data_IF_609016615510
#
_entry.id   IF_609016615510
#
_cell.length_a   1.000
_cell.length_b   1.000
_cell.length_c   1.000
_cell.angle_alpha   90.00
_cell.angle_beta   90.00
_cell.angle_gamma   90.00
#
_symmetry.space_group_name_H-M   'P 1'
#
loop_
_entity.id
_entity.type
_entity.pdbx_description
1 polymer ?
#
# COMPACT_ATOMS: atom_id res chain seq x y z
N UNK A 1 -2.24 22.12 -16.14
CA UNK A 1 -1.61 21.00 -14.55
C UNK A 1 -2.76 21.02 -13.87
N UNK A 2 -3.39 19.98 -13.63
CA UNK A 2 -4.27 19.64 -12.42
C UNK A 2 -3.99 19.81 -11.36
N UNK A 3 -4.43 20.46 -10.67
CA UNK A 3 -3.56 20.53 -8.86
C UNK A 3 -4.91 19.74 -8.34
N UNK A 4 -3.97 18.44 -7.33
CA UNK A 4 -4.69 17.53 -6.74
C UNK A 4 -4.67 18.33 -5.43
N UNK A 5 -5.08 19.50 -5.54
CA UNK A 5 -5.42 20.31 -3.98
C UNK A 5 -6.73 19.78 -2.98
N UNK A 6 -6.21 19.12 -2.10
CA UNK A 6 -6.80 18.71 -0.89
C UNK A 6 -8.09 17.76 -1.20
N UNK A 7 -8.07 16.85 -2.34
CA UNK A 7 -9.48 16.53 -2.84
C UNK A 7 -9.72 15.25 -1.62
N UNK A 8 -10.29 15.17 -1.20
CA UNK A 8 -11.19 13.90 -0.33
C UNK A 8 -11.56 12.75 -1.06
N UNK A 9 -10.55 11.96 -1.58
CA UNK A 9 -10.87 10.89 -2.23
C UNK A 9 -12.05 10.03 -1.28
N UNK A 10 -13.22 9.38 -1.78
CA UNK A 10 -14.02 8.39 -1.32
C UNK A 10 -13.19 7.08 -2.23
N UNK A 11 -13.54 5.98 -0.96
CA UNK A 11 -13.31 4.63 -1.46
C UNK A 11 -13.73 4.03 -2.69
N UNK A 12 -14.76 4.25 -3.43
CA UNK A 12 -15.33 4.25 -4.69
C UNK A 12 -14.45 4.66 -5.54
N UNK A 13 -14.11 6.05 -5.32
CA UNK A 13 -13.22 6.13 -6.76
C UNK A 13 -11.59 6.17 -6.21
N UNK A 14 -11.36 5.56 -5.41
CA UNK A 14 -9.94 5.22 -4.76
C UNK A 14 -9.70 3.74 -5.81
N UNK A 15 -11.06 2.76 -5.70
CA UNK A 15 -11.25 1.60 -6.35
C UNK A 15 -10.89 1.58 -8.30
N UNK A 16 -11.71 2.20 -8.27
CA UNK A 16 -11.53 2.62 -9.82
C UNK A 16 -10.18 3.80 -10.38
N UNK A 17 -9.69 3.85 -9.54
CA UNK A 17 -8.19 4.68 -9.32
C UNK A 17 -7.56 3.29 -9.76
N UNK A 18 -7.55 2.25 -8.51
CA UNK A 18 -6.22 1.37 -8.43
C UNK A 18 -7.32 0.03 -9.78
N UNK A 19 -8.15 -0.05 -10.30
CA UNK A 19 -8.84 -0.76 -11.61
C UNK A 19 -7.76 -0.01 -13.05
N UNK A 20 -7.91 1.33 -12.66
CA UNK A 20 -7.31 1.74 -13.89
C UNK A 20 -5.47 1.62 -13.95
N UNK A 21 -4.96 1.56 -12.20
CA UNK A 21 -3.99 1.03 -12.55
C UNK A 21 -3.54 -0.21 -13.13
N UNK A 22 -4.24 -1.32 -12.91
CA UNK A 22 -4.08 -2.66 -12.98
C UNK A 22 -4.26 -2.94 -14.96
N UNK A 23 -5.05 -2.21 -15.42
CA UNK A 23 -5.04 -1.65 -16.71
C UNK A 23 -4.07 -1.40 -17.32
N UNK A 24 -3.37 -0.87 -17.07
CA UNK A 24 -1.73 0.07 -17.09
C UNK A 24 -0.47 -1.07 -17.12
N UNK A 25 -0.79 -1.79 -15.92
CA UNK A 25 0.25 -2.44 -15.32
C UNK A 25 -0.14 -4.14 -16.36
N UNK A 26 -1.37 -4.23 -16.42
CA UNK A 26 -1.56 -5.65 -17.41
C UNK A 26 -1.11 -5.26 -18.95
N UNK A 27 -1.12 -4.00 -19.31
CA UNK A 27 -0.73 -3.36 -21.05
C UNK A 27 0.92 -3.03 -20.91
N UNK A 28 1.67 -3.57 -19.87
CA UNK A 28 2.97 -3.40 -20.02
C UNK A 28 3.72 -2.06 -19.01
N UNK A 29 2.46 -1.61 -18.34
CA UNK A 29 2.96 -0.25 -17.63
C UNK A 29 3.33 0.91 -17.96
N UNK A 30 2.67 1.07 -19.52
CA UNK A 30 2.75 2.81 -20.30
C UNK A 30 1.61 3.18 -19.88
N UNK A 31 1.92 4.88 -19.81
CA UNK A 31 0.81 5.39 -19.38
C UNK A 31 0.59 6.30 -18.19
N UNK A 32 -0.25 7.08 -18.12
CA UNK A 32 -0.54 7.98 -16.82
C UNK A 32 -0.94 7.20 -15.45
N UNK A 33 -0.38 6.15 -15.33
CA UNK A 33 -0.60 5.45 -14.25
C UNK A 33 -0.26 6.05 -12.97
N UNK A 34 0.79 6.83 -13.16
CA UNK A 34 1.14 7.33 -11.94
C UNK A 34 0.12 8.66 -10.79
N UNK A 35 -0.52 9.37 -11.76
CA UNK A 35 -1.94 10.10 -11.49
C UNK A 35 -2.91 9.37 -10.74
N UNK A 36 -3.13 7.91 -10.69
CA UNK A 36 -3.85 7.33 -10.43
C UNK A 36 -3.55 6.66 -9.24
N UNK A 37 -1.89 6.42 -9.42
CA UNK A 37 -1.49 6.03 -8.01
C UNK A 37 -1.55 6.82 -6.87
N UNK A 38 -1.54 8.62 -6.87
CA UNK A 38 -1.67 9.80 -6.40
C UNK A 38 -3.08 9.70 -5.78
N UNK A 39 -3.96 9.06 -6.19
CA UNK A 39 -5.44 8.97 -5.72
C UNK A 39 -5.26 8.08 -4.27
N UNK A 40 -5.06 6.80 -5.35
CA UNK A 40 -4.31 5.87 -3.55
C UNK A 40 -3.70 6.12 -2.57
N UNK A 41 -2.65 6.57 -3.10
CA UNK A 41 -1.67 6.99 -1.93
C UNK A 41 -2.03 8.14 -1.20
N UNK A 42 -2.89 8.87 -1.79
CA UNK A 42 -3.81 10.23 -0.87
C UNK A 42 -4.90 9.67 0.47
N UNK A 43 -5.67 8.45 -0.57
CA UNK A 43 -6.43 7.82 0.24
C UNK A 43 -6.00 6.93 1.12
N UNK A 44 -5.08 6.27 1.05
CA UNK A 44 -4.43 5.15 2.25
C UNK A 44 -3.55 6.00 3.29
N UNK A 45 -2.93 7.54 2.80
CA UNK A 45 -2.10 7.93 3.72
C UNK A 45 -3.52 8.30 4.66
N UNK A 46 -4.46 8.59 4.47
CA UNK A 46 -5.52 9.66 5.07
C UNK A 46 -6.09 8.68 6.46
N UNK A 47 -6.38 7.10 5.97
CA UNK A 47 -6.42 6.04 7.09
C UNK A 47 -5.72 6.23 7.84
N UNK A 48 -4.80 5.45 7.38
CA UNK A 48 -3.19 4.95 7.84
C UNK A 48 -2.63 6.57 8.84
N UNK A 49 -3.28 7.25 8.99
CA UNK A 49 -2.64 8.77 9.96
C UNK A 49 -4.10 9.31 10.64
N UNK A 50 -5.04 8.19 10.66
CA UNK A 50 -6.32 8.68 11.24
C UNK A 50 -5.98 8.05 12.78
N UNK A 51 -5.45 9.32 13.93
CA UNK A 51 -5.46 9.03 14.99
C UNK A 51 -6.27 9.08 15.75
N UNK A 52 -7.45 9.66 15.65
CA UNK A 52 -8.51 9.35 15.89
C UNK A 52 -9.38 8.40 16.13
N UNK A 53 -8.94 7.59 14.70
CA UNK A 53 -10.00 6.21 14.37
C UNK A 53 -8.63 4.79 14.89
N UNK A 54 -7.12 5.30 14.96
CA UNK A 54 -6.90 4.18 15.26
C UNK A 54 -5.28 4.68 15.67
N UNK A 55 -4.89 3.83 16.43
CA UNK A 55 -3.37 3.89 17.68
C UNK A 55 -2.03 4.36 16.67
N UNK A 56 -1.84 3.46 15.51
CA UNK A 56 -0.76 3.08 15.13
C UNK A 56 -1.11 2.60 13.02
N UNK A 57 -0.52 2.31 13.01
CA UNK A 57 0.02 1.55 11.47
C UNK A 57 -0.62 0.56 11.37
N UNK A 58 0.09 -0.28 12.72
CA UNK A 58 -0.72 -2.07 12.70
C UNK A 58 -2.38 -2.20 13.02
N UNK A 59 -2.44 -1.29 13.91
CA UNK A 59 -3.92 -0.99 14.34
C UNK A 59 -4.87 -0.34 13.46
N UNK A 60 -4.64 0.29 12.46
CA UNK A 60 -5.24 0.74 11.32
C UNK A 60 -5.21 -0.17 10.43
N UNK A 61 -4.51 -0.82 9.59
CA UNK A 61 -4.81 -2.07 8.81
C UNK A 61 -5.49 -3.26 9.12
N UNK A 62 -5.05 -3.29 11.07
CA UNK A 62 -6.07 -4.74 11.73
C UNK A 62 -7.59 -4.35 11.38
N UNK A 63 -7.95 -2.89 12.08
CA UNK A 63 -9.54 -2.82 12.58
C UNK A 63 -10.09 -1.81 11.32
N UNK A 64 -9.86 -1.05 10.02
CA UNK A 64 -10.54 -0.41 9.12
C UNK A 64 -10.77 -1.28 8.46
N UNK A 65 -12.16 -0.80 7.66
CA UNK A 65 -13.08 -1.58 7.05
C UNK A 65 -12.26 -2.91 5.95
N UNK A 66 -13.26 -3.87 5.23
CA UNK A 66 -12.34 -4.71 4.56
C UNK A 66 -12.10 -4.19 3.04
N UNK A 67 -13.14 -3.34 2.91
CA UNK A 67 -12.47 -2.77 1.36
C UNK A 67 -11.42 -1.20 2.06
N UNK A 68 -11.51 -0.97 2.96
CA UNK A 68 -10.37 0.17 2.77
C UNK A 68 -8.90 -0.61 3.46
N UNK A 69 -8.61 -1.98 4.19
CA UNK A 69 -7.83 -2.64 3.76
C UNK A 69 -7.37 -3.11 2.88
N UNK A 70 -8.37 -3.45 1.90
CA UNK A 70 -8.08 -4.10 0.47
C UNK A 70 -7.24 -2.66 -0.40
N UNK A 71 -7.81 -1.83 -0.41
CA UNK A 71 -7.73 -0.46 -1.06
C UNK A 71 -5.68 0.01 -0.33
N UNK A 72 -5.42 0.02 1.11
CA UNK A 72 -3.83 0.05 1.59
C UNK A 72 -3.48 -0.64 1.15
N UNK A 73 -3.25 -1.96 0.91
CA UNK A 73 -2.70 -2.90 0.55
C UNK A 73 -2.36 -3.61 -0.94
N UNK A 74 -3.63 -3.23 -1.51
CA UNK A 74 -3.15 -2.99 -3.33
C UNK A 74 -2.46 -1.98 -3.62
N UNK A 75 -2.37 -0.70 -2.48
CA UNK A 75 -1.47 0.44 -2.89
C UNK A 75 -0.22 -0.09 -2.46
N UNK A 76 -0.22 -0.22 -1.34
CA UNK A 76 1.42 -0.56 -1.03
C UNK A 76 2.03 -1.43 -1.98
N UNK A 77 1.02 -2.75 -2.68
CA UNK A 77 1.50 -3.17 -4.06
C UNK A 77 2.13 -2.76 -5.09
N UNK A 78 1.77 -1.66 -5.48
CA UNK A 78 1.12 -0.93 -6.66
C UNK A 78 2.65 0.36 -6.86
N UNK A 79 2.60 1.24 -5.58
CA UNK A 79 3.68 1.88 -4.74
C UNK A 79 5.40 1.53 -5.00
N UNK A 80 4.77 -0.72 -4.42
CA UNK A 80 6.33 -0.96 -4.19
C UNK A 80 6.93 -1.66 -5.64
N UNK A 81 6.05 -1.92 -6.88
CA UNK A 81 6.46 -2.07 -8.04
C UNK A 81 6.52 -1.27 -8.82
N UNK A 82 6.03 0.10 -8.63
CA UNK A 82 6.55 1.42 -9.10
C UNK A 82 7.32 1.95 -8.79
N UNK A 83 8.09 2.08 -7.31
CA UNK A 83 9.05 2.37 -7.31
C UNK A 83 10.46 1.70 -7.26
N UNK A 84 10.68 -0.05 -8.20
CA UNK A 84 11.08 -0.39 -7.94
C UNK A 84 11.48 -0.43 -9.82
N UNK A 85 10.49 -0.11 -10.86
CA UNK A 85 10.60 0.01 -12.05
C UNK A 85 11.01 1.76 -12.30
N UNK A 86 11.08 2.95 -11.24
CA UNK A 86 11.89 4.02 -11.52
C UNK A 86 12.27 4.23 -11.13
N UNK A 87 12.96 3.41 -10.29
CA UNK A 87 14.31 3.72 -8.87
C UNK A 87 13.78 4.68 -8.15
N UNK A 88 13.08 5.19 -7.83
CA UNK A 88 12.20 5.57 -6.69
C UNK A 88 12.25 5.24 -5.51
N UNK A 89 11.88 5.82 -4.16
CA UNK A 89 11.41 5.09 -2.95
C UNK A 89 10.29 5.35 -3.10
N UNK A 90 9.74 3.80 -2.68
CA UNK A 90 7.97 3.98 -2.35
C UNK A 90 7.73 5.16 -1.67
N UNK A 91 6.34 5.66 -1.73
CA UNK A 91 6.04 6.35 -0.79
C UNK A 91 5.44 5.71 0.84
N UNK A 92 4.92 4.18 0.43
CA UNK A 92 4.79 3.94 2.26
C UNK A 92 6.02 2.98 2.77
N UNK A 93 7.44 3.32 2.30
CA UNK A 93 8.51 2.64 3.24
C UNK A 93 8.80 2.38 4.44
N UNK A 94 8.13 3.59 5.29
CA UNK A 94 8.32 3.61 6.54
C UNK A 94 7.36 2.72 7.09
N UNK A 95 5.92 2.95 6.41
CA UNK A 95 4.62 1.69 6.30
C UNK A 95 5.16 0.78 6.57
N UNK A 96 5.17 -0.07 5.21
CA UNK A 96 5.67 -1.06 5.06
C UNK A 96 6.98 -1.49 5.64
N UNK A 97 8.43 -0.99 6.09
CA UNK A 97 9.20 -1.36 7.33
C UNK A 97 8.56 -1.69 8.72
N UNK A 98 7.83 -1.01 9.39
CA UNK A 98 7.13 -1.12 10.50
C UNK A 98 5.97 -2.38 10.60
N UNK A 99 5.66 -2.71 9.45
CA UNK A 99 4.44 -3.49 9.98
C UNK A 99 5.23 -5.07 9.09
N UNK A 100 6.37 -4.67 8.22
CA UNK A 100 6.67 -6.27 7.61
C UNK A 100 8.28 -6.37 7.95
N UNK A 101 8.59 -6.01 8.03
CA UNK A 101 10.49 -5.64 8.53
C UNK A 101 10.79 -7.73 9.70
N UNK A 102 11.40 -8.02 8.91
CA UNK A 102 11.33 -9.51 9.35
C UNK A 102 12.28 -9.50 10.37
N UNK A 103 13.21 -8.31 10.78
CA UNK A 103 13.89 -7.92 12.06
C UNK A 103 13.06 -7.59 12.81
N UNK A 104 12.02 -7.03 13.01
CA UNK A 104 11.05 -6.58 14.20
C UNK A 104 10.34 -8.02 14.39
N UNK A 105 10.29 -8.55 13.58
CA UNK A 105 9.13 -10.00 13.80
C UNK A 105 9.92 -10.82 14.88
N UNK A 106 11.17 -10.52 15.65
CA UNK A 106 11.83 -11.32 16.51
C UNK A 106 10.92 -11.59 18.23
N UNK A 107 9.97 -12.38 18.15
CA UNK A 107 9.74 -13.54 18.92
C UNK A 107 8.53 -14.67 18.99
N UNK A 108 8.83 -15.65 19.16
CA UNK A 108 8.28 -17.12 19.43
C UNK A 108 6.63 -16.70 19.58
N UNK A 109 6.05 -15.71 18.89
CA UNK A 109 4.42 -15.99 18.31
C UNK A 109 4.72 -16.03 16.90
N UNK A 110 4.74 -16.90 16.36
CA UNK A 110 3.81 -17.16 15.17
C UNK A 110 2.57 -17.26 15.34
N UNK A 111 1.99 -15.76 15.90
CA UNK A 111 0.38 -15.43 15.66
C UNK A 111 0.47 -15.22 14.42
N UNK A 112 -0.34 -16.66 14.07
CA UNK A 112 -0.73 -16.49 12.75
C UNK A 112 -0.92 -14.99 11.61
N UNK A 113 0.15 -15.26 11.38
CA UNK A 113 -0.03 -13.74 9.93
C UNK A 113 -1.73 -13.36 10.26
N UNK A 114 -2.28 -12.63 10.58
CA UNK A 114 -3.20 -12.37 10.72
C UNK A 114 -3.72 -12.07 9.46
N UNK A 115 -5.07 -12.20 8.81
CA UNK A 115 -5.33 -12.58 7.41
C UNK A 115 -5.70 -11.29 6.96
N UNK A 116 -5.91 -10.11 8.25
CA UNK A 116 -5.68 -8.71 7.58
C UNK A 116 -4.62 -7.82 7.30
N UNK A 117 -3.27 -8.93 7.76
CA UNK A 117 -1.48 -8.08 7.22
C UNK A 117 -1.18 -8.66 6.26
N UNK A 118 -1.99 -10.21 6.23
CA UNK A 118 -0.83 -11.13 5.27
C UNK A 118 -0.88 -10.31 3.76
N UNK A 119 -0.25 -10.30 2.48
CA UNK A 119 -0.55 -9.69 1.55
C UNK A 119 -0.67 -10.47 0.82
N UNK A 120 -0.53 -11.99 1.11
CA UNK A 120 -0.65 -13.37 0.35
C UNK A 120 -1.74 -13.14 -0.83
N UNK A 121 -3.22 -12.69 -0.47
CA UNK A 121 -4.40 -12.83 -1.01
C UNK A 121 -4.21 -11.50 -2.25
N UNK A 122 -4.03 -10.11 -2.22
CA UNK A 122 -3.37 -9.22 -2.48
C UNK A 122 -2.75 -9.48 -3.74
N UNK A 123 -1.45 -9.59 -3.19
CA UNK A 123 0.04 -9.94 -3.80
C UNK A 123 0.50 -11.03 -4.54
N UNK A 124 -0.38 -12.01 -3.58
CA UNK A 124 0.26 -13.65 -4.13
C UNK A 124 1.79 -13.46 -3.47
N UNK A 125 2.42 -13.11 -2.88
CA UNK A 125 3.39 -13.37 -2.20
C UNK A 125 3.25 -13.08 -0.49
N UNK A 126 4.56 -13.64 0.58
CA UNK A 126 4.72 -13.10 1.80
C UNK A 126 4.45 -11.72 2.16
N UNK A 127 4.12 -11.02 3.36
CA UNK A 127 5.14 -9.85 3.72
C UNK A 127 6.36 -9.84 3.63
N UNK A 128 7.11 -10.36 3.47
CA UNK A 128 8.82 -9.91 3.72
C UNK A 128 9.02 -9.79 2.15
N UNK A 129 8.16 -10.23 1.23
CA UNK A 129 8.72 -10.06 -0.26
C UNK A 129 8.59 -8.77 -0.07
N UNK A 130 6.92 -8.14 0.31
CA UNK A 130 6.77 -6.45 0.02
C UNK A 130 8.12 -5.98 0.43
N UNK A 131 8.19 -6.21 1.98
CA UNK A 131 9.46 -5.58 2.42
C UNK A 131 10.83 -5.02 1.68
N UNK A 132 10.99 -6.40 1.24
CA UNK A 132 12.06 -6.47 0.35
C UNK A 132 11.94 -5.71 -1.01
N UNK A 133 11.27 -5.62 -1.58
CA UNK A 133 10.47 -4.90 -2.95
C UNK A 133 11.07 -3.07 -2.43
N UNK A 134 10.19 -2.78 -1.09
CA UNK A 134 10.09 -1.61 -0.83
C UNK A 134 11.59 -0.91 -0.32
N UNK A 135 12.42 -1.77 0.31
CA UNK A 135 13.83 -1.60 0.53
C UNK A 135 14.92 -1.56 -0.86
N UNK A 136 14.56 -2.28 -1.62
CA UNK A 136 15.65 -2.66 -3.26
C UNK A 136 15.45 -1.30 -3.65
N UNK A 137 14.22 -0.72 -3.59
CA UNK A 137 13.94 0.60 -4.26
C UNK A 137 14.54 2.08 -4.09
N UNK A 138 15.13 1.70 -2.63
CA UNK A 138 15.80 2.83 -2.22
C UNK A 138 17.30 2.70 -2.14
N UNK A 139 17.82 1.71 -3.04
CA UNK A 139 19.29 1.65 -3.17
C UNK A 139 19.87 2.39 -4.57
#
# INVERSE_FOLDING_TARGET
MFSFGKQRFNDDATLAALTVISTFLFDGGQGDWQRWLQVAVIYSNNILNDRNRFRDYCDAVMNCSDKERFIIKTTFWFDSIASVTTMSSPNFVHVIDNLYNPVNQSGVYDVEESASLSMLPVMGCENRVVWAFAQISQL
#
